data_IF_660914353675
#
_entry.id   IF_660914353675
#
_cell.length_a   1.000
_cell.length_b   1.000
_cell.length_c   1.000
_cell.angle_alpha   90.00
_cell.angle_beta   90.00
_cell.angle_gamma   90.00
#
_symmetry.space_group_name_H-M   'P 1'
#
loop_
_entity.id
_entity.type
_entity.pdbx_description
1 polymer ?
#
# COMPACT_ATOMS: atom_id res chain seq x y z
N UNK A 1 -7.98 -5.99 10.90
CA UNK A 1 -6.67 -5.95 10.48
C UNK A 1 -5.87 -6.70 11.20
N UNK A 2 -5.19 -6.28 12.83
CA UNK A 2 -4.18 -6.55 13.88
C UNK A 2 -4.00 -8.33 13.63
N UNK A 3 -4.84 -8.85 13.14
CA UNK A 3 -4.91 -10.25 13.74
C UNK A 3 -4.17 -10.80 11.90
N UNK A 4 -4.30 -10.30 10.58
CA UNK A 4 -3.53 -10.48 9.62
C UNK A 4 -2.32 -9.92 9.71
N UNK A 5 -1.96 -8.83 10.65
CA UNK A 5 -0.32 -8.73 10.54
C UNK A 5 -0.02 -9.10 11.33
N UNK A 6 -0.33 -9.21 12.74
CA UNK A 6 0.19 -10.76 13.40
C UNK A 6 0.26 -11.82 12.64
N UNK A 7 -0.22 -12.45 11.41
CA UNK A 7 -0.01 -13.50 10.83
C UNK A 7 1.20 -13.73 10.06
N UNK A 8 0.98 -12.52 9.32
CA UNK A 8 1.62 -12.29 8.35
C UNK A 8 3.42 -12.01 9.42
N UNK A 9 3.49 -11.57 9.97
CA UNK A 9 4.91 -11.05 10.80
C UNK A 9 5.00 -12.02 10.91
N UNK A 10 4.20 -13.50 11.94
CA UNK A 10 4.78 -14.68 12.53
C UNK A 10 5.23 -15.39 11.23
N UNK A 11 5.02 -15.29 10.16
CA UNK A 11 5.06 -16.17 8.67
C UNK A 11 6.39 -15.80 8.30
N UNK A 12 7.15 -14.06 8.42
CA UNK A 12 7.79 -13.61 7.43
C UNK A 12 9.31 -13.48 8.84
N UNK A 13 8.80 -13.17 9.64
CA UNK A 13 9.61 -13.14 11.07
C UNK A 13 10.99 -14.20 11.12
N UNK A 14 12.17 -14.21 10.98
CA UNK A 14 13.20 -14.65 10.86
C UNK A 14 14.64 -14.42 11.57
N UNK A 15 15.53 -15.23 12.10
CA UNK A 15 16.71 -14.92 12.59
C UNK A 15 17.73 -14.74 11.63
N UNK A 16 17.50 -15.18 10.50
CA UNK A 16 18.87 -15.16 9.25
C UNK A 16 18.83 -13.84 9.64
N UNK A 17 20.49 -13.22 9.41
CA UNK A 17 21.04 -12.25 8.94
C UNK A 17 20.63 -11.55 8.31
N UNK A 18 20.47 -12.43 6.96
CA UNK A 18 20.13 -12.22 4.95
C UNK A 18 19.00 -13.07 5.09
N UNK A 19 17.57 -12.62 5.23
CA UNK A 19 16.76 -13.42 4.68
C UNK A 19 16.61 -13.39 3.70
N UNK A 20 15.94 -14.10 2.75
CA UNK A 20 15.59 -14.42 1.08
C UNK A 20 14.64 -13.24 0.87
N UNK A 21 14.07 -12.64 -0.08
CA UNK A 21 12.87 -12.00 -0.43
C UNK A 21 11.36 -12.81 0.46
N UNK A 22 10.54 -12.07 0.79
CA UNK A 22 8.95 -12.82 0.93
C UNK A 22 7.98 -12.71 -0.56
N UNK A 23 8.51 -14.03 -1.57
CA UNK A 23 7.64 -14.19 -2.20
C UNK A 23 6.06 -14.74 -1.64
N UNK A 24 5.21 -13.94 -2.46
CA UNK A 24 3.67 -13.66 -2.05
C UNK A 24 2.79 -13.15 -2.64
N UNK A 25 1.45 -12.98 -2.55
CA UNK A 25 0.22 -11.78 -3.71
C UNK A 25 -0.82 -11.91 -2.95
N UNK A 26 -2.00 -11.95 -3.70
CA UNK A 26 -3.22 -11.94 -3.29
C UNK A 26 -3.88 -12.78 -2.29
N UNK A 27 -2.91 -12.58 -0.44
CA UNK A 27 -3.60 -13.78 -0.07
C UNK A 27 -4.58 -13.48 1.01
N UNK A 28 -5.53 -14.24 0.92
CA UNK A 28 -7.11 -14.28 1.19
C UNK A 28 -7.70 -13.77 0.54
N UNK A 29 -7.69 -13.29 -0.81
CA UNK A 29 -8.40 -12.23 -1.82
C UNK A 29 -9.17 -13.04 -2.78
N UNK A 30 -9.46 -14.46 -2.81
CA UNK A 30 -10.07 -14.96 -3.80
C UNK A 30 -11.61 -15.67 -2.92
N UNK A 31 -11.63 -17.13 -2.78
CA UNK A 31 -12.72 -17.43 -1.89
C UNK A 31 -12.92 -16.91 -0.40
N UNK A 32 -11.91 -16.04 -0.17
CA UNK A 32 -12.22 -15.72 1.76
C UNK A 32 -12.18 -14.21 1.15
N UNK A 33 -12.86 -13.52 0.24
CA UNK A 33 -13.08 -12.24 -0.09
C UNK A 33 -12.32 -10.92 0.57
N UNK A 34 -11.34 -11.33 0.66
CA UNK A 34 -10.28 -10.28 1.17
C UNK A 34 -10.36 -8.95 0.30
N UNK A 35 -9.92 -7.61 0.41
CA UNK A 35 -9.63 -6.61 -0.07
C UNK A 35 -8.00 -6.75 -0.41
N UNK A 36 -7.50 -7.25 -1.48
CA UNK A 36 -6.01 -7.40 -1.72
C UNK A 36 -5.12 -5.80 -1.83
N UNK A 37 -5.53 -4.84 -2.43
CA UNK A 37 -5.02 -3.41 -1.44
C UNK A 37 -4.50 -3.68 0.03
N UNK A 38 -5.59 -3.76 0.51
CA UNK A 38 -5.54 -3.40 1.79
C UNK A 38 -4.18 -4.95 2.49
N UNK A 39 -4.59 -5.71 1.86
CA UNK A 39 -3.89 -7.46 2.11
C UNK A 39 -2.34 -7.04 1.55
N UNK A 40 -2.16 -6.33 0.39
CA UNK A 40 -0.53 -6.13 0.26
C UNK A 40 -0.07 -4.94 1.19
N UNK A 41 -0.66 -3.85 1.26
CA UNK A 41 -0.17 -3.43 2.66
C UNK A 41 -0.15 -3.69 4.07
N UNK A 42 -0.70 -4.87 4.55
CA UNK A 42 -0.72 -5.23 5.65
C UNK A 42 0.96 -6.58 5.62
N UNK A 43 0.98 -7.14 4.68
CA UNK A 43 1.75 -7.98 3.99
C UNK A 43 3.40 -6.76 4.52
N UNK A 44 3.64 -6.03 3.12
CA UNK A 44 4.44 -4.65 3.23
C UNK A 44 5.23 -4.62 4.57
N UNK A 45 3.76 -4.09 5.59
CA UNK A 45 3.89 -3.32 6.62
C UNK A 45 4.56 -4.66 7.86
N UNK A 46 4.59 -6.15 7.28
CA UNK A 46 4.96 -7.09 8.60
C UNK A 46 6.30 -7.17 7.48
N UNK A 47 6.73 -6.96 6.19
CA UNK A 47 8.24 -7.35 5.75
C UNK A 47 8.80 -6.32 6.17
N UNK A 48 8.06 -5.01 6.09
CA UNK A 48 9.31 -3.68 6.70
C UNK A 48 9.23 -4.09 8.31
N UNK A 49 8.81 -4.51 9.12
CA UNK A 49 9.43 -4.63 10.44
C UNK A 49 10.12 -5.99 10.63
N UNK A 50 10.63 -7.09 9.69
CA UNK A 50 10.86 -7.81 9.87
C UNK A 50 12.63 -7.52 9.03
N UNK A 51 12.33 -6.47 8.85
CA UNK A 51 13.78 -5.86 7.68
C UNK A 51 13.92 -6.93 6.23
N UNK A 52 13.07 -7.38 6.30
CA UNK A 52 13.10 -8.26 4.64
C UNK A 52 11.88 -7.99 3.67
N UNK A 53 12.76 -8.07 2.53
CA UNK A 53 12.30 -7.71 0.94
C UNK A 53 10.98 -8.37 0.79
N UNK A 54 10.04 -7.84 -0.11
CA UNK A 54 8.96 -8.48 -0.93
C UNK A 54 8.97 -8.64 -2.21
N UNK A 55 8.54 -9.88 -2.33
CA UNK A 55 8.19 -10.18 -3.97
C UNK A 55 6.58 -10.20 -3.87
N UNK A 56 5.96 -9.38 -4.70
CA UNK A 56 4.11 -9.63 -4.81
C UNK A 56 3.95 -9.92 -6.27
N UNK A 57 3.02 -10.97 -6.06
CA UNK A 57 2.61 -11.33 -7.78
C UNK A 57 0.81 -11.47 -7.57
N UNK A 58 0.92 -10.29 -8.58
CA UNK A 58 -0.91 -9.86 -8.39
C UNK A 58 -1.50 -10.89 -9.03
N UNK A 59 -0.99 -12.16 -9.84
CA UNK A 59 -1.38 -13.07 -10.94
C UNK A 59 -2.53 -11.96 -11.71
N UNK A 60 -1.77 -11.85 -13.24
CA UNK A 60 -2.19 -11.36 -14.09
C UNK A 60 -3.06 -10.13 -13.93
N UNK A 61 -2.99 -9.50 -12.67
CA UNK A 61 -3.84 -8.03 -12.32
C UNK A 61 -2.72 -6.83 -12.38
N UNK A 62 -2.79 -6.30 -14.04
CA UNK A 62 -2.00 -5.19 -14.45
C UNK A 62 -1.83 -4.01 -13.52
N UNK A 63 -3.71 -3.63 -13.35
CA UNK A 63 -4.01 -2.57 -12.78
C UNK A 63 -3.81 -2.63 -10.88
N UNK A 64 -3.84 -3.72 -10.60
CA UNK A 64 -3.45 -3.70 -9.27
C UNK A 64 -2.04 -3.78 -8.53
N UNK A 65 -1.15 -4.41 -10.19
CA UNK A 65 0.07 -4.35 -9.57
C UNK A 65 0.42 -2.37 -10.13
N UNK A 66 0.19 -1.96 -10.64
CA UNK A 66 0.34 -0.52 -11.05
C UNK A 66 0.05 0.24 -9.47
N UNK A 67 -1.06 -0.20 -9.12
CA UNK A 67 -1.98 0.75 -8.13
C UNK A 67 -0.98 0.36 -6.64
N UNK A 68 -0.39 -1.14 -6.68
CA UNK A 68 0.27 -1.37 -5.34
C UNK A 68 1.51 -0.27 -5.50
N UNK A 69 2.28 -0.47 -6.69
CA UNK A 69 3.43 0.22 -7.02
C UNK A 69 3.53 1.86 -6.72
N UNK A 70 2.23 2.24 -6.96
CA UNK A 70 2.40 3.80 -6.92
C UNK A 70 1.79 4.03 -5.63
N UNK A 71 1.20 3.33 -4.80
CA UNK A 71 0.99 3.06 -3.37
C UNK A 71 2.10 3.35 -2.46
N UNK A 72 2.98 2.52 -2.49
CA UNK A 72 4.43 2.11 -1.97
C UNK A 72 5.45 3.29 -2.64
N UNK A 73 6.02 4.00 -4.11
CA UNK A 73 6.11 5.14 -3.85
C UNK A 73 6.00 6.46 -3.31
N UNK A 74 4.54 6.54 -3.34
CA UNK A 74 3.65 7.52 -2.32
C UNK A 74 4.20 7.13 -0.85
N UNK A 75 4.29 6.14 -0.08
CA UNK A 75 5.38 5.29 1.69
C UNK A 75 6.46 6.48 1.15
N UNK A 76 7.25 5.51 0.61
CA UNK A 76 8.59 5.76 0.52
C UNK A 76 8.76 7.23 0.54
N UNK A 77 8.40 8.17 -0.60
CA UNK A 77 8.55 9.28 -1.30
C UNK A 77 8.60 10.34 0.12
N UNK A 78 7.29 10.50 0.88
CA UNK A 78 6.80 10.72 1.94
C UNK A 78 7.83 10.69 3.55
N UNK A 79 8.55 9.30 3.21
CA UNK A 79 8.72 8.61 4.63
C UNK A 79 7.98 8.52 5.34
N UNK A 80 6.74 7.62 4.93
CA UNK A 80 5.33 7.21 5.87
C UNK A 80 6.21 5.88 7.01
N UNK A 81 6.63 6.04 8.20
CA UNK A 81 6.46 4.87 9.23
C UNK A 81 5.66 4.17 8.71
N UNK A 82 6.12 2.61 8.95
CA UNK A 82 5.32 1.94 9.52
C UNK A 82 3.65 1.47 10.49
N UNK A 83 4.22 2.76 11.27
CA UNK A 83 3.76 3.09 12.85
C UNK A 83 2.58 3.87 11.95
N UNK A 84 2.82 5.13 10.98
CA UNK A 84 2.02 6.10 10.90
C UNK A 84 1.24 5.64 9.71
N UNK A 85 1.18 4.38 8.86
CA UNK A 85 0.55 3.71 7.97
C UNK A 85 -0.61 2.76 8.74
N UNK A 86 -0.27 2.10 9.91
CA UNK A 86 -1.06 1.48 10.68
C UNK A 86 -2.29 2.73 11.29
N UNK A 87 -1.83 3.67 11.86
CA UNK A 87 -2.60 4.67 12.66
C UNK A 87 -3.63 5.18 11.01
N UNK A 88 -3.24 5.09 9.74
CA UNK A 88 -4.18 5.72 8.86
C UNK A 88 -4.74 4.45 8.24
N UNK A 89 -4.52 3.20 8.05
CA UNK A 89 -5.62 2.13 7.95
C UNK A 89 -6.32 2.27 9.56
N UNK A 90 -6.06 2.02 10.52
CA UNK A 90 -7.19 2.36 11.94
C UNK A 90 -8.08 3.49 11.55
N UNK A 91 -7.15 4.54 11.40
CA UNK A 91 -8.62 5.54 10.73
C UNK A 91 -9.19 5.10 9.88
N UNK A 92 -8.80 4.45 8.82
CA UNK A 92 -9.49 4.10 7.62
C UNK A 92 -10.40 3.14 8.32
N UNK A 93 -10.62 2.38 8.60
CA UNK A 93 -11.61 1.04 9.27
C UNK A 93 -12.78 1.79 10.32
N UNK A 94 -12.51 3.35 10.72
CA UNK A 94 -13.41 3.86 11.81
C UNK A 94 -14.46 4.73 10.31
N UNK A 95 -14.08 4.81 9.07
CA UNK A 95 -14.44 5.24 8.31
C UNK A 95 -16.20 4.61 8.27
N UNK A 96 -16.84 5.15 7.61
CA UNK A 96 -18.17 4.39 6.24
C UNK A 96 -17.63 4.54 4.88
N UNK A 97 -16.53 4.60 4.38
CA UNK A 97 -15.44 4.91 3.12
C UNK A 97 -15.98 2.80 2.45
N UNK A 98 -16.07 3.16 1.27
CA UNK A 98 -16.01 1.81 0.42
C UNK A 98 -14.35 1.45 0.39
N UNK A 99 -13.82 0.27 0.12
CA UNK A 99 -12.97 -0.54 0.25
C UNK A 99 -11.94 0.00 -0.91
N UNK A 100 -12.68 0.57 -1.87
CA UNK A 100 -12.09 1.45 -3.03
C UNK A 100 -11.49 2.63 -2.86
N UNK A 101 -12.30 3.37 -1.54
CA UNK A 101 -11.06 4.61 -1.32
C UNK A 101 -9.87 4.50 -0.48
N UNK A 102 -9.30 3.25 -0.39
CA UNK A 102 -8.60 3.06 0.56
C UNK A 102 -7.18 4.03 0.49
N UNK A 103 -6.39 3.80 -0.88
CA UNK A 103 -5.81 4.46 -1.03
C UNK A 103 -5.42 5.68 -1.30
N UNK A 104 -6.67 6.36 -1.86
CA UNK A 104 -6.87 8.23 -1.88
C UNK A 104 -7.35 8.43 -0.65
N UNK A 105 -7.88 7.65 0.51
CA UNK A 105 -7.96 7.97 1.63
C UNK A 105 -6.89 8.34 2.41
N UNK A 106 -5.54 7.16 2.39
CA UNK A 106 -4.53 7.08 2.87
C UNK A 106 -3.42 8.66 2.49
N UNK A 107 -3.86 8.51 1.00
CA UNK A 107 -2.97 10.13 0.51
C UNK A 107 -3.76 11.40 1.15
N UNK A 108 -4.79 11.06 1.47
CA UNK A 108 -5.53 12.32 1.83
C UNK A 108 -4.93 12.73 3.55
N UNK A 109 -5.17 11.72 4.22
CA UNK A 109 -4.82 11.74 5.52
C UNK A 109 -3.35 11.97 5.42
N UNK A 110 -2.74 11.69 4.80
CA UNK A 110 -1.31 12.10 4.86
C UNK A 110 -0.79 13.43 4.79
N UNK A 111 -1.26 14.10 3.55
CA UNK A 111 -1.15 15.51 3.21
C UNK A 111 -1.68 16.03 3.83
N UNK A 112 -2.60 15.99 4.62
CA UNK A 112 -3.96 16.72 5.27
C UNK A 112 -3.55 16.94 6.75
N UNK A 113 -4.30 17.84 7.52
CA UNK A 113 -4.31 17.84 8.90
C UNK A 113 -5.73 17.41 9.89
N UNK A 114 -5.41 16.72 10.74
CA UNK A 114 -6.22 16.15 11.90
C UNK A 114 -7.67 16.96 11.50
N UNK A 115 -7.86 18.06 11.27
CA UNK A 115 -9.15 19.65 11.35
C UNK A 115 -9.79 19.18 10.47
N UNK A 116 -9.22 18.63 8.73
CA UNK A 116 -9.70 18.46 7.64
C UNK A 116 -10.56 17.25 7.46
N UNK A 117 -10.23 16.49 8.45
CA UNK A 117 -10.83 15.25 8.35
C UNK A 117 -12.46 15.38 8.49
N UNK A 118 -12.83 16.28 9.14
CA UNK A 118 -14.33 16.03 9.58
C UNK A 118 -15.17 16.45 7.82
N UNK A 119 -14.28 17.38 6.87
CA UNK A 119 -14.72 17.34 5.59
C UNK A 119 -14.33 16.48 4.49
N UNK A 120 -14.05 15.89 4.93
CA UNK A 120 -13.82 14.07 3.68
C UNK A 120 -15.04 13.71 3.10
N UNK A 121 -15.52 14.21 1.96
CA UNK A 121 -17.03 13.89 1.66
C UNK A 121 -16.47 13.44 -0.15
N UNK A 122 -17.16 12.10 -0.32
CA UNK A 122 -16.93 12.17 -2.24
C UNK A 122 -16.84 13.61 -2.96
N UNK A 123 -17.81 14.32 -2.27
CA UNK A 123 -17.49 15.76 -3.38
C UNK A 123 -15.82 16.17 -3.81
N UNK A 124 -15.05 15.93 -2.63
CA UNK A 124 -13.53 16.78 -2.59
C UNK A 124 -12.86 15.57 -3.25
N UNK A 125 -12.87 14.32 -3.35
CA UNK A 125 -12.23 13.14 -4.49
C UNK A 125 -12.86 13.93 -5.71
N UNK A 126 -13.70 13.92 -6.50
CA UNK A 126 -14.02 14.23 -7.79
C UNK A 126 -13.54 15.46 -7.59
N UNK A 127 -13.08 16.43 -7.41
CA UNK A 127 -12.41 17.94 -7.50
C UNK A 127 -10.43 17.34 -7.81
N UNK A 128 -9.90 15.79 -7.01
CA UNK A 128 -8.57 15.28 -7.43
C UNK A 128 -8.32 14.54 -8.42
N UNK A 129 -9.56 14.10 -9.30
CA UNK A 129 -9.71 13.04 -10.10
C UNK A 129 -9.16 14.30 -11.49
N UNK A 130 -9.79 14.90 -11.57
CA UNK A 130 -9.61 16.53 -12.33
C UNK A 130 -8.51 17.00 -12.29
N UNK A 131 -7.82 16.86 -11.47
CA UNK A 131 -6.24 18.11 -11.45
C UNK A 131 -4.93 16.35 -10.93
N UNK A 132 -5.47 15.36 -11.01
CA UNK A 132 -4.28 14.20 -11.04
C UNK A 132 -4.64 13.98 -12.97
N UNK A 133 -5.53 13.80 -13.45
CA UNK A 133 -5.34 13.76 -14.81
C UNK A 133 -4.54 14.84 -15.75
N UNK A 134 -4.63 15.85 -14.66
CA UNK A 134 -3.69 17.26 -16.32
C UNK A 134 -2.30 16.92 -15.49
N UNK A 135 -2.05 16.34 -14.41
CA UNK A 135 -0.39 16.24 -13.88
C UNK A 135 0.00 14.67 -13.85
N UNK A 136 -0.38 13.40 -14.99
CA UNK A 136 -0.11 12.45 -15.56
C UNK A 136 0.37 12.90 -16.65
N UNK A 137 0.18 13.78 -17.19
CA UNK A 137 0.87 14.29 -18.57
C UNK A 137 1.84 14.76 -18.85
N UNK A 138 2.71 15.14 -17.56
CA UNK A 138 3.90 15.52 -17.26
C UNK A 138 4.93 15.22 -16.81
N UNK A 139 5.00 13.59 -16.43
CA UNK A 139 6.23 13.01 -16.12
C UNK A 139 6.40 11.47 -17.09
N UNK A 140 6.31 11.29 -18.30
CA UNK A 140 7.06 10.48 -18.43
C UNK A 140 8.51 10.15 -18.30
N UNK A 141 9.19 9.55 -17.55
CA UNK A 141 10.74 8.65 -17.56
C UNK A 141 11.11 8.37 -16.18
N UNK A 142 10.69 7.24 -16.18
CA UNK A 142 11.51 6.86 -15.29
C UNK A 142 11.69 5.16 -15.45
N UNK A 143 12.73 4.50 -16.28
CA UNK A 143 12.66 2.76 -16.53
C UNK A 143 12.00 2.04 -15.69
N UNK A 144 10.42 1.32 -16.14
CA UNK A 144 9.67 -0.14 -15.84
C UNK A 144 10.19 -1.27 -16.19
N UNK A 145 11.03 -1.90 -15.32
CA UNK A 145 11.41 -3.25 -16.40
C UNK A 145 10.40 -3.74 -16.65
N UNK A 146 10.67 -4.72 -17.46
CA UNK A 146 9.40 -5.20 -18.42
C UNK A 146 8.76 -6.27 -17.84
N UNK A 147 8.73 -6.96 -16.74
CA UNK A 147 7.73 -7.66 -15.94
C UNK A 147 7.14 -7.59 -14.99
N UNK A 148 5.80 -6.99 -15.37
CA UNK A 148 4.72 -6.06 -14.45
C UNK A 148 4.13 -7.08 -13.16
N UNK A 149 4.62 -8.69 -13.44
CA UNK A 149 4.22 -9.57 -12.56
C UNK A 149 5.09 -9.73 -11.14
N UNK A 150 5.93 -8.82 -11.09
CA UNK A 150 7.13 -9.27 -9.97
C UNK A 150 7.86 -7.55 -9.05
N UNK A 151 7.09 -7.36 -8.27
CA UNK A 151 7.63 -5.98 -7.65
C UNK A 151 8.92 -6.19 -6.21
N UNK A 152 9.99 -6.29 -6.44
CA UNK A 152 11.38 -6.41 -5.64
C UNK A 152 11.69 -4.93 -5.04
N UNK A 153 11.38 -5.18 -3.50
CA UNK A 153 11.47 -3.73 -2.90
C UNK A 153 12.38 -4.10 -1.52
N UNK A 154 13.02 -3.10 -1.41
CA UNK A 154 14.27 -2.50 -0.13
C UNK A 154 13.45 -1.76 0.29
N UNK A 155 12.55 -1.68 1.27
CA UNK A 155 11.46 -0.96 1.87
C UNK A 155 12.54 0.24 3.08
N UNK A 156 13.33 -0.35 4.02
CA UNK A 156 13.45 0.33 5.00
C UNK A 156 14.95 0.46 5.64
N UNK A 157 15.99 0.09 4.52
CA UNK A 157 17.59 0.78 4.58
C UNK A 157 17.59 2.23 4.82
N UNK A 158 17.47 2.86 6.55
CA UNK A 158 18.86 3.50 6.66
C UNK A 158 19.94 3.42 7.35
#
# INVERSE_FOLDING_TARGET
MLRELNKAYAGFYTVLKQPPPVATGNWGCGAYKGDPKLKSLLQIMACGVCNRDIVYFTFNDDQLAKEILEMINFIVQNAITIGQLWKYLCRFSDTKLKPSRLYTFLQYIHEYSEEDFHNFTDKHLENRISKNVQRSTLKSDEVVDEDCSILFMNLFQN
#
